data_IF_617380809935
#
_entry.id   IF_617380809935
#
_cell.length_a   1.000
_cell.length_b   1.000
_cell.length_c   1.000
_cell.angle_alpha   90.00
_cell.angle_beta   90.00
_cell.angle_gamma   90.00
#
_symmetry.space_group_name_H-M   'P 1'
#
loop_
_entity.id
_entity.type
_entity.pdbx_description
1 polymer ?
#
# COMPACT_ATOMS: atom_id res chain seq x y z
N UNK A 1 21.83 83.63 -18.63
CA UNK A 1 20.27 83.65 -18.96
C UNK A 1 19.67 83.20 -17.58
N UNK A 2 19.03 83.75 -16.91
CA UNK A 2 18.14 82.54 -15.45
C UNK A 2 17.31 82.17 -15.91
N UNK A 3 17.98 80.83 -16.09
CA UNK A 3 16.84 79.48 -16.20
C UNK A 3 15.80 79.81 -14.98
N UNK A 4 14.33 79.80 -15.28
CA UNK A 4 13.55 79.82 -14.05
C UNK A 4 13.44 78.71 -13.82
N UNK A 5 12.53 78.45 -12.56
CA UNK A 5 12.53 77.34 -11.90
C UNK A 5 11.06 76.81 -12.50
N UNK A 6 10.63 77.07 -13.33
CA UNK A 6 9.88 76.14 -13.63
C UNK A 6 10.65 74.79 -15.18
N UNK A 7 11.37 75.55 -15.76
CA UNK A 7 12.14 74.79 -16.11
C UNK A 7 13.23 73.81 -15.84
N UNK A 8 13.81 73.99 -14.73
CA UNK A 8 14.01 73.07 -13.97
C UNK A 8 12.84 72.08 -13.82
N UNK A 9 12.19 72.44 -13.21
CA UNK A 9 10.92 71.56 -12.49
C UNK A 9 10.81 70.47 -13.88
N UNK A 10 10.51 71.40 -14.64
CA UNK A 10 9.93 70.15 -15.89
C UNK A 10 10.94 69.32 -16.26
N UNK A 11 12.01 69.38 -16.37
CA UNK A 11 13.39 68.84 -16.47
C UNK A 11 13.97 67.90 -15.51
N UNK A 12 13.40 67.87 -14.16
CA UNK A 12 13.47 67.51 -12.79
C UNK A 12 13.29 65.73 -13.13
N UNK A 13 12.36 65.21 -13.70
CA UNK A 13 11.91 63.78 -13.92
C UNK A 13 13.14 63.30 -14.61
N UNK A 14 13.18 63.52 -15.84
CA UNK A 14 14.70 62.97 -16.94
C UNK A 14 15.97 63.63 -16.46
N UNK A 15 16.12 64.22 -15.21
CA UNK A 15 17.78 64.20 -14.85
C UNK A 15 17.86 62.85 -13.50
N UNK A 16 16.42 62.30 -12.84
CA UNK A 16 16.40 61.66 -11.75
C UNK A 16 16.61 60.10 -12.44
N UNK A 17 16.11 60.06 -14.04
CA UNK A 17 16.79 58.80 -15.23
C UNK A 17 17.74 58.92 -15.66
N UNK A 18 18.42 59.96 -15.08
CA UNK A 18 19.78 60.03 -16.03
C UNK A 18 19.79 60.04 -17.47
N UNK A 19 18.36 60.68 -18.07
CA UNK A 19 18.42 60.91 -19.34
C UNK A 19 18.58 62.32 -20.19
N UNK A 20 18.67 63.47 -19.01
CA UNK A 20 20.16 64.18 -19.75
C UNK A 20 20.64 64.13 -20.16
N UNK A 21 21.35 65.20 -21.44
CA UNK A 21 23.07 65.59 -21.68
C UNK A 21 23.74 66.41 -20.82
N UNK A 22 24.99 66.46 -20.72
CA UNK A 22 26.11 66.14 -19.55
C UNK A 22 25.57 67.87 -19.65
N UNK A 23 25.43 68.72 -20.43
CA UNK A 23 25.23 70.33 -20.74
C UNK A 23 24.11 70.66 -20.15
N UNK A 24 22.93 69.48 -19.94
CA UNK A 24 21.51 69.89 -19.49
C UNK A 24 21.72 69.31 -17.68
N UNK A 25 22.31 68.63 -17.39
CA UNK A 25 22.69 67.84 -15.95
C UNK A 25 23.49 68.99 -15.45
N UNK A 26 24.51 69.79 -15.86
CA UNK A 26 25.36 70.94 -15.44
C UNK A 26 24.65 72.16 -14.89
N UNK A 27 23.57 72.35 -16.07
CA UNK A 27 22.53 73.32 -15.60
C UNK A 27 21.25 73.35 -14.55
N UNK A 28 21.18 71.80 -14.14
CA UNK A 28 20.30 71.20 -13.69
C UNK A 28 21.13 71.67 -12.02
N UNK A 29 22.48 71.33 -12.00
CA UNK A 29 23.03 71.10 -10.58
C UNK A 29 22.90 72.72 -10.50
N UNK A 30 23.62 73.45 -11.00
CA UNK A 30 23.92 74.84 -10.98
C UNK A 30 22.87 75.77 -10.10
N UNK A 31 21.17 75.25 -10.92
CA UNK A 31 20.32 75.70 -10.39
C UNK A 31 19.59 74.89 -8.81
N UNK A 32 20.10 73.86 -8.77
CA UNK A 32 19.92 73.40 -7.41
C UNK A 32 20.25 73.32 -6.61
N UNK A 33 22.18 73.79 -6.68
CA UNK A 33 22.57 74.95 -5.50
C UNK A 33 21.99 76.01 -5.08
N UNK A 34 21.34 76.83 -6.12
CA UNK A 34 21.20 78.18 -5.64
C UNK A 34 19.48 77.94 -5.68
N UNK A 35 18.98 77.54 -5.47
CA UNK A 35 17.29 77.98 -5.53
C UNK A 35 16.90 75.92 -4.54
N UNK A 36 16.65 76.72 -2.57
CA UNK A 36 16.30 75.75 -2.34
C UNK A 36 14.71 75.33 -2.65
N UNK A 37 13.73 75.67 -3.51
CA UNK A 37 12.86 75.22 -3.89
C UNK A 37 12.58 74.02 -4.82
N UNK A 38 13.65 74.42 -5.85
CA UNK A 38 14.12 72.93 -6.74
C UNK A 38 14.24 72.02 -5.85
N UNK A 39 15.24 72.44 -5.06
CA UNK A 39 16.03 71.19 -4.39
C UNK A 39 15.43 70.45 -3.45
N UNK A 40 13.90 71.12 -2.68
CA UNK A 40 12.96 70.40 -2.06
C UNK A 40 12.29 69.35 -3.37
N UNK A 41 11.72 69.79 -3.89
CA UNK A 41 10.86 68.92 -5.02
C UNK A 41 12.16 68.07 -5.44
N UNK A 42 13.03 68.27 -5.91
CA UNK A 42 14.23 66.95 -6.36
C UNK A 42 13.74 65.62 -5.14
N UNK A 43 13.89 66.06 -4.03
CA UNK A 43 13.73 65.57 -3.04
C UNK A 43 12.77 64.57 -2.49
N UNK A 44 11.76 65.16 -2.92
CA UNK A 44 10.40 64.89 -2.98
C UNK A 44 9.93 63.83 -3.97
N UNK A 45 10.37 64.16 -5.19
CA UNK A 45 10.60 62.62 -6.10
C UNK A 45 11.31 62.18 -5.90
N UNK A 46 12.59 62.26 -5.17
CA UNK A 46 12.98 61.02 -4.98
C UNK A 46 12.56 59.47 -4.05
N UNK A 47 11.76 60.58 -3.28
CA UNK A 47 11.00 59.73 -1.91
C UNK A 47 10.06 58.84 -2.49
N UNK A 48 9.56 59.29 -3.88
CA UNK A 48 7.93 59.12 -4.40
C UNK A 48 8.38 57.79 -5.29
N UNK A 49 9.22 57.93 -6.26
CA UNK A 49 10.31 56.85 -6.82
C UNK A 49 10.63 55.25 -6.41
N UNK A 50 11.21 55.51 -4.91
CA UNK A 50 10.81 54.32 -3.99
C UNK A 50 9.81 53.77 -4.15
N UNK A 51 9.06 53.40 -5.03
CA UNK A 51 8.33 52.63 -4.62
C UNK A 51 8.17 51.04 -4.43
N UNK A 52 7.78 50.68 -2.76
CA UNK A 52 8.12 49.50 -2.59
C UNK A 52 7.95 48.48 -3.31
N UNK A 53 8.75 47.47 -4.04
CA UNK A 53 8.60 46.73 -4.69
C UNK A 53 8.20 45.83 -3.35
N UNK A 54 7.14 45.40 -3.35
CA UNK A 54 6.48 44.07 -2.68
C UNK A 54 7.13 42.77 -3.24
N UNK A 55 8.03 42.34 -2.54
CA UNK A 55 8.88 40.77 -2.44
C UNK A 55 7.93 40.06 -1.60
N UNK A 56 7.55 39.91 -1.38
CA UNK A 56 6.59 38.81 -0.66
C UNK A 56 6.13 37.78 -1.57
N UNK A 57 7.59 36.86 -1.77
CA UNK A 57 7.20 35.78 -2.62
C UNK A 57 6.72 34.63 -2.16
N UNK A 58 5.79 35.00 -0.56
CA UNK A 58 5.20 33.66 0.12
C UNK A 58 4.13 33.26 -0.42
N UNK A 59 3.07 33.89 -1.42
CA UNK A 59 1.94 33.31 -1.68
C UNK A 59 2.56 31.97 -2.99
N UNK A 60 3.79 32.47 -3.71
CA UNK A 60 3.90 31.48 -4.83
C UNK A 60 4.69 30.51 -4.38
N UNK A 61 5.27 30.41 -3.40
CA UNK A 61 5.80 29.52 -2.68
C UNK A 61 4.94 28.41 -2.05
N UNK A 62 3.74 29.16 -1.21
CA UNK A 62 2.57 28.02 -0.97
C UNK A 62 1.92 27.45 -1.92
N UNK A 63 1.77 27.76 -3.35
CA UNK A 63 1.11 27.41 -4.04
C UNK A 63 2.15 26.64 -4.45
N UNK A 64 2.99 26.70 -4.92
CA UNK A 64 3.97 25.73 -5.50
C UNK A 64 4.11 24.29 -4.64
N UNK A 65 4.58 24.46 -3.47
CA UNK A 65 4.57 23.18 -2.33
C UNK A 65 2.74 22.57 -1.85
N UNK A 66 1.70 23.25 -2.28
CA UNK A 66 0.65 22.89 -1.81
C UNK A 66 0.17 22.36 -3.60
N UNK A 67 0.83 22.56 -4.60
CA UNK A 67 0.57 21.12 -5.69
C UNK A 67 1.57 20.46 -5.65
N UNK A 68 2.98 20.53 -5.47
CA UNK A 68 3.79 19.27 -5.02
C UNK A 68 3.31 17.90 -4.23
N UNK A 69 3.06 19.11 -3.11
CA UNK A 69 1.85 17.69 -2.15
C UNK A 69 1.06 17.17 -2.54
N UNK A 70 0.01 17.48 -3.56
CA UNK A 70 -1.04 17.28 -4.44
C UNK A 70 0.02 16.61 -5.27
N UNK A 71 0.56 16.60 -6.38
CA UNK A 71 1.00 15.93 -7.14
C UNK A 71 1.51 14.70 -6.37
N UNK A 72 2.25 14.68 -5.16
CA UNK A 72 3.40 13.83 -4.77
C UNK A 72 1.88 12.63 -4.09
N UNK A 73 0.90 13.61 -3.52
CA UNK A 73 -0.15 11.94 -2.84
C UNK A 73 -0.55 11.64 -3.95
N UNK A 74 -1.91 12.00 -5.35
CA UNK A 74 -1.68 11.55 -6.12
C UNK A 74 -0.73 10.41 -6.77
N UNK A 75 0.23 10.99 -7.32
CA UNK A 75 1.12 9.34 -7.55
C UNK A 75 1.47 7.97 -6.55
N UNK A 76 1.74 8.50 -5.57
CA UNK A 76 1.98 7.66 -4.77
C UNK A 76 0.22 6.83 -4.29
N UNK A 77 -1.02 7.48 -4.56
CA UNK A 77 -2.10 6.76 -4.51
C UNK A 77 -2.36 6.04 -5.77
N UNK A 78 -1.70 6.25 -6.89
CA UNK A 78 -1.72 5.56 -8.43
C UNK A 78 -0.66 4.19 -8.11
N UNK A 79 0.23 4.75 -7.60
CA UNK A 79 1.47 3.55 -6.86
C UNK A 79 0.61 2.28 -6.19
N UNK A 80 -0.04 2.73 -5.09
CA UNK A 80 -0.65 1.58 -4.01
C UNK A 80 -1.79 0.98 -5.12
N UNK A 81 -2.54 1.25 -5.77
CA UNK A 81 -3.29 0.82 -6.44
C UNK A 81 -2.80 -0.27 -7.40
N UNK A 82 -1.61 0.25 -8.23
CA UNK A 82 -1.47 -0.84 -9.00
C UNK A 82 -0.34 -1.85 -8.55
N UNK A 83 0.46 -1.61 -7.09
CA UNK A 83 0.35 -2.45 -6.27
C UNK A 83 -0.43 -3.59 -5.98
N UNK A 84 -1.65 -3.35 -5.55
CA UNK A 84 -2.48 -3.82 -5.00
C UNK A 84 -3.17 -4.77 -6.27
N UNK A 85 -3.09 -4.45 -7.35
CA UNK A 85 -4.10 -5.22 -8.63
C UNK A 85 -2.68 -6.04 -8.89
N UNK A 86 -1.28 -5.51 -8.67
CA UNK A 86 0.04 -6.64 -9.00
C UNK A 86 -0.44 -7.90 -8.26
N UNK A 87 -0.38 -7.49 -6.93
CA UNK A 87 -0.64 -8.37 -5.66
C UNK A 87 -1.63 -9.42 -5.98
N UNK A 88 -2.91 -8.59 -6.65
CA UNK A 88 -4.35 -10.00 -6.40
C UNK A 88 -3.63 -10.85 -8.08
N UNK A 89 -3.26 -10.00 -8.96
CA UNK A 89 -2.99 -11.15 -9.99
C UNK A 89 -1.90 -12.09 -9.61
N UNK A 90 -0.93 -11.94 -8.95
CA UNK A 90 -0.17 -12.52 -8.67
C UNK A 90 -0.73 -13.88 -7.41
N UNK A 91 -1.32 -13.67 -6.79
CA UNK A 91 -2.26 -14.63 -5.70
C UNK A 91 -3.36 -15.22 -6.77
N UNK A 92 -3.93 -15.08 -7.60
CA UNK A 92 -4.50 -15.83 -8.49
C UNK A 92 -3.65 -16.53 -9.29
N UNK A 93 -2.72 -16.15 -9.66
CA UNK A 93 -1.75 -16.92 -10.83
C UNK A 93 -1.18 -17.89 -9.96
N UNK A 94 -1.02 -17.90 -8.67
CA UNK A 94 -0.22 -18.74 -8.37
C UNK A 94 -1.09 -19.72 -7.05
N UNK A 95 -2.26 -19.44 -7.22
CA UNK A 95 -3.44 -19.91 -6.55
C UNK A 95 -3.22 -21.83 -6.33
N UNK A 96 -3.34 -22.33 -5.56
CA UNK A 96 -3.12 -23.77 -5.48
C UNK A 96 -4.50 -24.08 -6.35
N UNK A 97 -4.81 -24.61 -7.34
CA UNK A 97 -5.44 -25.84 -7.54
C UNK A 97 -5.34 -27.02 -7.64
N UNK A 98 -5.99 -27.90 -6.50
CA UNK A 98 -5.96 -28.92 -6.08
C UNK A 98 -5.78 -30.03 -6.87
N UNK A 99 -4.91 -31.12 -7.25
CA UNK A 99 -5.17 -32.21 -8.18
C UNK A 99 -6.33 -33.36 -7.05
N UNK A 100 -6.98 -33.74 -8.20
CA UNK A 100 -7.86 -34.95 -7.27
C UNK A 100 -6.64 -35.88 -7.15
N UNK A 101 -6.33 -37.18 -6.50
CA UNK A 101 -5.95 -38.17 -6.23
C UNK A 101 -5.99 -38.98 -7.52
N UNK A 102 -4.78 -39.26 -7.66
CA UNK A 102 -4.50 -40.64 -9.08
C UNK A 102 -2.96 -40.70 -8.51
N UNK A 103 -2.74 -42.19 -8.95
CA UNK A 103 -1.87 -42.56 -9.01
C UNK A 103 -0.31 -41.92 -9.60
N UNK A 104 -0.69 -41.23 -10.60
CA UNK A 104 0.17 -40.50 -11.29
C UNK A 104 0.83 -39.72 -10.34
N UNK A 105 -0.11 -38.46 -9.66
CA UNK A 105 0.17 -37.22 -8.67
C UNK A 105 1.31 -37.44 -7.88
N UNK A 106 1.29 -38.21 -6.92
CA UNK A 106 2.38 -38.83 -5.72
C UNK A 106 2.22 -40.24 -5.58
N UNK A 107 3.44 -40.79 -5.86
CA UNK A 107 3.93 -42.00 -5.52
C UNK A 107 4.76 -42.53 -4.06
N UNK A 108 4.19 -43.09 -3.24
CA UNK A 108 5.14 -43.76 -2.20
C UNK A 108 5.74 -44.56 -2.35
N UNK A 109 7.33 -44.76 -2.20
CA UNK A 109 8.09 -46.00 -2.06
C UNK A 109 9.09 -45.82 -0.85
N UNK A 110 8.99 -47.39 -0.67
CA UNK A 110 10.09 -47.59 0.49
C UNK A 110 11.82 -47.54 -0.05
N UNK A 111 12.60 -46.68 0.41
CA UNK A 111 14.00 -46.39 -0.08
C UNK A 111 14.41 -47.45 0.70
N UNK A 112 15.62 -48.36 0.77
CA UNK A 112 16.65 -49.11 1.88
C UNK A 112 16.54 -48.26 2.75
N UNK A 113 17.00 -48.80 3.75
CA UNK A 113 16.91 -48.82 5.23
C UNK A 113 15.84 -47.94 6.17
N UNK A 114 14.74 -48.54 5.23
CA UNK A 114 13.14 -47.76 6.27
C UNK A 114 12.94 -46.21 5.86
N UNK A 115 13.50 -45.75 5.05
CA UNK A 115 13.02 -44.34 4.60
C UNK A 115 12.31 -44.33 3.63
N UNK A 116 11.51 -43.71 3.67
CA UNK A 116 9.86 -43.55 2.87
C UNK A 116 10.11 -42.44 2.10
N UNK A 117 10.11 -42.80 0.65
CA UNK A 117 9.83 -41.10 -0.28
C UNK A 117 8.71 -41.25 -0.75
N UNK A 118 8.33 -40.01 -1.66
CA UNK A 118 7.21 -39.34 -1.71
C UNK A 118 8.11 -38.83 -3.08
N UNK A 119 7.42 -39.53 -4.10
CA UNK A 119 7.43 -38.97 -5.68
C UNK A 119 6.46 -38.05 -6.11
N UNK A 120 6.72 -37.18 -6.68
CA UNK A 120 5.90 -36.27 -7.45
C UNK A 120 5.98 -36.17 -9.02
N UNK A 121 4.96 -36.04 -9.93
CA UNK A 121 5.15 -35.91 -11.04
C UNK A 121 5.51 -34.83 -11.79
N UNK A 122 6.29 -34.37 -12.91
CA UNK A 122 6.43 -33.03 -13.38
C UNK A 122 5.15 -32.17 -13.58
N UNK A 123 3.65 -32.94 -13.07
CA UNK A 123 2.21 -31.46 -13.58
C UNK A 123 2.23 -31.22 -11.90
N UNK A 124 2.65 -31.83 -10.85
CA UNK A 124 3.07 -31.15 -9.13
C UNK A 124 3.67 -29.50 -9.47
N UNK A 125 2.62 -28.83 -9.08
CA UNK A 125 3.55 -27.62 -8.45
C UNK A 125 3.82 -27.45 -7.19
N UNK A 126 3.27 -27.95 -6.31
CA UNK A 126 3.63 -27.89 -5.09
C UNK A 126 2.50 -29.05 -4.20
N UNK A 127 2.77 -29.17 -3.14
CA UNK A 127 2.83 -29.95 -2.16
C UNK A 127 2.96 -29.45 -0.91
N UNK A 128 1.48 -30.23 0.06
CA UNK A 128 1.77 -29.97 1.75
C UNK A 128 1.92 -31.18 2.51
N UNK A 129 2.37 -31.43 3.41
CA UNK A 129 2.60 -32.85 4.34
C UNK A 129 2.69 -31.93 5.74
N UNK A 130 1.52 -32.92 6.11
CA UNK A 130 1.43 -32.79 7.64
C UNK A 130 1.79 -34.18 8.30
N UNK A 131 2.11 -34.27 9.41
CA UNK A 131 2.28 -35.08 10.35
C UNK A 131 1.76 -35.26 11.82
N UNK A 132 1.06 -36.30 11.76
CA UNK A 132 1.04 -36.43 13.84
C UNK A 132 1.47 -37.77 14.01
N UNK A 133 2.19 -37.76 15.53
CA UNK A 133 2.44 -39.34 16.35
C UNK A 133 0.87 -39.88 16.27
N UNK A 134 0.76 -41.33 15.63
CA UNK A 134 -0.08 -42.40 15.80
C UNK A 134 -0.69 -42.49 17.24
N UNK A 135 -1.67 -42.42 17.34
CA UNK A 135 -2.21 -42.95 18.82
C UNK A 135 -1.69 -43.95 19.64
N UNK A 136 -1.31 -45.15 18.90
CA UNK A 136 -0.81 -46.09 19.50
C UNK A 136 1.12 -46.07 19.88
N UNK A 137 1.89 -44.67 19.54
CA UNK A 137 2.71 -44.28 19.64
C UNK A 137 4.17 -45.33 18.54
N UNK A 138 3.11 -45.97 18.16
CA UNK A 138 4.39 -46.90 17.08
C UNK A 138 4.99 -45.98 16.10
N UNK A 139 4.76 -44.81 15.91
CA UNK A 139 5.66 -44.00 14.77
C UNK A 139 4.64 -42.89 14.01
N UNK A 140 4.89 -42.52 13.35
CA UNK A 140 3.71 -41.23 12.49
C UNK A 140 3.12 -41.51 11.36
N UNK A 141 1.89 -40.84 11.19
CA UNK A 141 0.88 -40.84 10.15
C UNK A 141 1.15 -39.24 9.61
N UNK A 142 1.26 -39.96 8.22
CA UNK A 142 1.21 -38.58 7.20
C UNK A 142 0.41 -37.90 6.38
N UNK A 143 -0.02 -37.15 6.04
CA UNK A 143 -1.23 -36.45 4.89
C UNK A 143 -0.48 -35.39 4.26
N UNK A 144 -0.72 -36.11 3.01
CA UNK A 144 -0.41 -35.27 1.86
C UNK A 144 -1.27 -34.73 0.95
N UNK A 145 -1.32 -33.72 0.42
CA UNK A 145 -1.56 -33.17 -0.55
C UNK A 145 -1.24 -32.15 -2.18
N UNK A 146 -1.56 -32.49 -3.46
CA UNK A 146 -0.66 -31.78 -3.95
C UNK A 146 -1.45 -30.65 -4.94
N UNK A 147 -1.07 -29.84 -5.59
CA UNK A 147 -1.80 -29.24 -6.62
C UNK A 147 -0.99 -28.67 -7.87
N UNK A 148 -1.45 -28.14 -8.87
CA UNK A 148 -1.30 -27.53 -9.83
C UNK A 148 -1.42 -25.73 -9.58
N UNK A 149 -0.82 -25.08 -10.59
CA UNK A 149 -1.05 -23.31 -10.82
C UNK A 149 -1.39 -23.10 -12.27
N UNK A 150 -2.21 -21.89 -12.36
CA UNK A 150 -2.20 -21.18 -13.63
C UNK A 150 -1.15 -21.07 -13.80
N UNK A 151 0.32 -20.18 -12.96
CA UNK A 151 1.63 -19.92 -13.09
C UNK A 151 2.22 -20.98 -13.33
N UNK A 152 2.25 -21.53 -13.06
CA UNK A 152 2.90 -23.43 -13.18
C UNK A 152 2.50 -23.73 -14.80
N UNK A 153 1.49 -24.31 -14.58
CA UNK A 153 0.46 -24.45 -15.94
C UNK A 153 1.00 -23.72 -17.26
N UNK A 154 1.04 -22.40 -17.61
CA UNK A 154 1.37 -21.73 -18.66
C UNK A 154 2.79 -20.92 -18.98
N UNK A 155 3.41 -20.88 -17.28
CA UNK A 155 4.22 -19.60 -17.35
C UNK A 155 5.55 -20.48 -17.27
N UNK A 156 6.03 -21.38 -16.39
CA UNK A 156 6.93 -22.10 -15.79
C UNK A 156 6.49 -23.43 -15.47
N UNK A 157 6.87 -24.41 -16.23
CA UNK A 157 6.87 -25.72 -15.50
C UNK A 157 7.96 -25.65 -14.12
N UNK A 158 7.30 -25.97 -13.34
CA UNK A 158 8.60 -26.55 -11.92
C UNK A 158 8.01 -27.62 -11.52
N UNK A 159 9.75 -28.91 -11.54
CA UNK A 159 9.93 -29.89 -11.15
C UNK A 159 9.58 -29.85 -9.51
N UNK A 160 8.76 -30.29 -9.01
CA UNK A 160 8.70 -30.68 -7.36
C UNK A 160 9.54 -31.52 -7.28
N UNK A 161 11.08 -31.41 -5.70
CA UNK A 161 11.74 -32.16 -6.04
C UNK A 161 10.95 -33.39 -4.97
N UNK A 162 11.49 -34.58 -5.09
CA UNK A 162 11.16 -35.94 -4.17
C UNK A 162 11.60 -35.28 -2.68
N UNK A 163 10.87 -35.97 -1.84
CA UNK A 163 11.08 -35.43 -0.57
C UNK A 163 10.90 -37.07 0.08
N UNK A 164 11.61 -37.17 1.68
CA UNK A 164 12.16 -38.11 2.30
C UNK A 164 10.98 -37.83 3.42
N UNK A 165 10.06 -38.57 3.43
CA UNK A 165 8.83 -38.41 4.63
C UNK A 165 9.41 -38.00 6.21
N UNK A 166 10.37 -39.58 6.35
CA UNK A 166 11.14 -39.61 7.71
C UNK A 166 12.67 -39.15 7.52
N UNK A 167 12.92 -38.19 7.00
CA UNK A 167 14.35 -37.67 7.18
C UNK A 167 15.20 -38.27 8.55
N UNK A 168 14.83 -38.14 9.57
CA UNK A 168 15.34 -38.61 11.30
C UNK A 168 15.02 -40.14 11.68
N UNK A 169 14.58 -40.44 10.20
CA UNK A 169 14.72 -42.43 10.75
C UNK A 169 13.18 -42.88 11.41
N UNK A 170 12.64 -41.96 11.49
CA UNK A 170 11.35 -42.21 12.63
C UNK A 170 10.63 -43.09 11.23
N UNK A 171 9.64 -44.08 12.04
CA UNK A 171 8.80 -44.92 11.47
C UNK A 171 7.45 -44.24 11.25
N UNK A 172 7.25 -44.71 9.74
CA UNK A 172 5.91 -44.26 8.98
C UNK A 172 4.94 -45.18 9.07
N UNK A 173 4.28 -44.86 9.89
CA UNK A 173 2.83 -45.89 10.19
C UNK A 173 2.00 -45.77 8.84
N UNK A 174 1.52 -44.39 8.29
CA UNK A 174 0.64 -44.73 7.01
C UNK A 174 1.01 -43.03 6.24
N UNK A 175 0.72 -43.32 5.24
CA UNK A 175 0.68 -41.76 4.43
C UNK A 175 -0.33 -41.86 3.61
N UNK A 176 -1.50 -40.96 3.82
CA UNK A 176 -2.93 -40.49 3.12
C UNK A 176 -2.94 -39.15 2.42
N UNK A 177 -3.39 -39.55 1.56
CA UNK A 177 -3.70 -38.27 0.39
C UNK A 177 -5.03 -37.95 1.02
N UNK A 178 -5.38 -36.31 1.59
CA UNK A 178 -6.31 -35.66 1.51
C UNK A 178 -6.63 -34.73 0.47
N UNK A 179 -8.06 -35.02 0.37
CA UNK A 179 -9.07 -33.96 -0.61
C UNK A 179 -9.21 -32.37 0.56
N UNK A 180 -9.44 -31.73 -0.57
CA UNK A 180 -9.60 -30.40 0.15
C UNK A 180 -11.62 -29.82 -0.39
N UNK A 181 -11.84 -31.04 -0.41
CA UNK A 181 -13.69 -31.28 -0.69
C UNK A 181 -14.18 -31.49 0.18
N UNK A 182 -13.62 -32.21 1.54
CA UNK A 182 -14.01 -32.72 2.30
C UNK A 182 -14.58 -34.31 1.58
N UNK A 183 -14.41 -34.80 1.14
CA UNK A 183 -14.61 -36.23 0.81
C UNK A 183 -12.99 -36.76 1.80
N UNK A 184 -13.46 -38.26 1.51
CA UNK A 184 -12.26 -39.36 2.83
C UNK A 184 -11.08 -39.26 2.54
N UNK A 185 -10.01 -39.08 3.12
CA UNK A 185 -8.35 -39.43 2.52
C UNK A 185 -8.18 -40.84 2.15
N UNK A 186 -7.52 -40.77 1.13
CA UNK A 186 -7.31 -41.63 0.61
C UNK A 186 -5.96 -42.63 1.47
N UNK A 187 -5.85 -44.03 1.54
CA UNK A 187 -4.42 -44.58 2.40
C UNK A 187 -3.84 -44.54 1.00
N UNK A 188 -2.38 -44.27 0.84
CA UNK A 188 -1.10 -44.67 0.10
C UNK A 188 -0.33 -45.75 0.35
N UNK A 189 0.19 -45.62 1.90
CA UNK A 189 0.81 -46.52 1.99
C UNK A 189 1.26 -46.64 3.57
N UNK A 190 0.98 -47.92 4.17
CA UNK A 190 0.99 -48.72 5.41
C UNK A 190 -0.10 -49.04 5.86
N UNK A 191 -0.83 -49.16 7.09
CA UNK A 191 -1.82 -49.52 7.62
C UNK A 191 -3.02 -48.45 7.78
N UNK A 192 -3.98 -49.12 7.26
CA UNK A 192 -5.32 -47.94 7.72
C UNK A 192 -5.43 -48.03 9.36
N UNK A 193 -5.50 -47.08 9.44
CA UNK A 193 -5.89 -46.40 11.46
C UNK A 193 -7.10 -46.63 11.57
N UNK A 194 -7.76 -46.21 10.70
CA UNK A 194 -9.29 -46.22 11.14
C UNK A 194 -10.31 -47.05 9.76
N UNK A 195 -10.16 -48.12 9.76
CA UNK A 195 -10.85 -49.58 8.83
C UNK A 195 -11.94 -49.07 8.97
N UNK A 196 -12.94 -48.33 9.77
CA UNK A 196 -14.28 -48.64 9.79
C UNK A 196 -15.44 -47.29 9.76
N UNK A 197 -14.02 -45.98 10.27
CA UNK A 197 -14.38 -44.93 9.98
C UNK A 197 -13.79 -43.83 9.20
N UNK A 198 -13.23 -44.19 8.08
CA UNK A 198 -12.50 -43.28 7.62
C UNK A 198 -11.95 -42.28 8.32
N UNK A 199 -11.23 -41.05 7.16
CA UNK A 199 -10.29 -39.52 7.95
C UNK A 199 -10.66 -39.21 6.80
N UNK A 200 -11.10 -37.49 7.33
CA UNK A 200 -10.98 -36.45 6.48
C UNK A 200 -10.25 -35.44 7.18
N UNK A 201 -9.51 -34.79 6.27
CA UNK A 201 -8.66 -33.47 6.56
C UNK A 201 -9.46 -32.37 7.14
N UNK A 202 -9.68 -31.58 7.47
CA UNK A 202 -10.18 -30.14 8.01
C UNK A 202 -9.63 -29.16 7.67
N UNK A 203 -10.02 -28.08 6.88
CA UNK A 203 -9.10 -26.93 6.20
C UNK A 203 -9.02 -25.84 8.11
N UNK A 204 -8.18 -25.42 8.01
CA UNK A 204 -7.38 -24.22 8.78
C UNK A 204 -8.94 -23.39 8.98
N UNK A 205 -8.99 -23.12 10.42
CA UNK A 205 -10.13 -21.68 10.74
C UNK A 205 -9.80 -20.62 10.96
N UNK A 206 -8.44 -20.07 11.50
CA UNK A 206 -8.21 -18.98 11.73
C UNK A 206 -8.11 -17.55 10.54
N UNK A 207 -8.50 -17.89 9.91
CA UNK A 207 -8.42 -16.63 9.17
C UNK A 207 -10.34 -15.90 9.92
N UNK A 208 -11.03 -16.91 10.06
CA UNK A 208 -12.23 -16.43 10.11
C UNK A 208 -12.04 -15.63 11.73
N UNK A 209 -11.31 -16.13 12.67
CA UNK A 209 -11.02 -15.76 14.00
C UNK A 209 -10.08 -13.98 13.71
N UNK A 210 -9.69 -13.49 12.37
CA UNK A 210 -8.89 -12.16 12.32
C UNK A 210 -10.41 -11.73 11.69
N UNK A 211 -10.74 -12.25 11.09
CA UNK A 211 -12.18 -11.49 10.32
C UNK A 211 -12.48 -10.93 11.43
N UNK A 212 -13.81 -12.00 12.62
CA UNK A 212 -14.28 -11.60 13.41
C UNK A 212 -13.27 -10.37 14.12
N UNK A 213 -12.35 -10.51 14.71
CA UNK A 213 -11.62 -9.45 15.35
C UNK A 213 -11.80 -8.61 14.45
N UNK A 214 -11.77 -8.15 13.08
CA UNK A 214 -11.44 -7.02 12.71
C UNK A 214 -13.05 -6.38 12.27
N UNK A 215 -14.27 -6.73 12.38
CA UNK A 215 -15.39 -6.62 12.71
C UNK A 215 -15.49 -6.30 14.25
N UNK A 216 -15.66 -6.42 14.82
CA UNK A 216 -15.37 -6.18 16.28
C UNK A 216 -14.95 -5.04 16.86
N UNK A 217 -13.72 -4.89 15.64
CA UNK A 217 -12.71 -4.20 15.95
C UNK A 217 -12.71 -2.75 14.97
N UNK A 218 -13.54 -3.09 13.88
CA UNK A 218 -14.75 -1.90 13.23
C UNK A 218 -15.96 -1.24 13.72
N UNK A 219 -16.23 -2.40 14.48
CA UNK A 219 -17.68 -1.78 15.25
C UNK A 219 -17.38 -1.44 16.13
N UNK A 220 -16.26 -1.08 17.05
CA UNK A 220 -16.31 -0.88 18.53
C UNK A 220 -15.65 1.04 17.93
N UNK A 221 -14.78 1.09 17.23
CA UNK A 221 -14.58 2.22 15.81
C UNK A 221 -15.64 3.23 15.47
N UNK A 222 -16.44 2.74 15.64
CA UNK A 222 -17.80 3.38 15.13
C UNK A 222 -18.15 3.68 15.75
N UNK A 223 -18.66 2.88 16.64
CA UNK A 223 -19.37 3.39 18.31
C UNK A 223 -18.54 4.62 18.73
N UNK A 224 -17.13 4.93 18.71
CA UNK A 224 -16.64 5.80 19.45
C UNK A 224 -16.60 6.81 18.43
N UNK A 225 -16.99 6.91 17.58
CA UNK A 225 -17.03 7.74 16.17
C UNK A 225 -18.63 8.56 16.19
N UNK A 226 -19.55 7.68 16.72
CA UNK A 226 -20.68 7.89 17.12
C UNK A 226 -20.97 8.72 18.06
N UNK A 227 -20.47 8.79 19.34
CA UNK A 227 -20.65 8.83 20.23
C UNK A 227 -19.80 10.41 21.25
N UNK A 228 -18.23 10.40 20.22
CA UNK A 228 -17.40 11.39 19.98
C UNK A 228 -17.48 12.35 18.87
N UNK A 229 -18.95 12.38 18.10
CA UNK A 229 -19.30 12.97 17.02
C UNK A 229 -18.78 14.47 16.82
N UNK A 230 -19.19 15.10 18.30
CA UNK A 230 -18.56 16.43 18.54
C UNK A 230 -16.90 16.35 18.62
N UNK A 231 -16.30 15.74 18.76
CA UNK A 231 -15.04 15.67 19.15
C UNK A 231 -13.88 15.75 17.83
N UNK A 232 -13.87 16.75 17.42
CA UNK A 232 -13.11 16.37 15.94
C UNK A 232 -11.80 15.81 15.95
N UNK A 233 -11.55 16.11 17.01
CA UNK A 233 -9.67 15.81 17.36
C UNK A 233 -9.94 14.15 17.34
N UNK A 234 -10.85 13.64 18.31
CA UNK A 234 -10.78 11.95 18.22
C UNK A 234 -11.48 11.18 17.35
N UNK A 235 -12.37 11.61 16.32
CA UNK A 235 -13.26 11.37 15.04
C UNK A 235 -12.01 11.48 13.94
N UNK A 236 -11.12 12.23 14.51
CA UNK A 236 -10.01 12.33 13.02
C UNK A 236 -8.75 11.43 13.25
N UNK A 237 -8.84 10.97 14.36
CA UNK A 237 -7.43 10.05 14.92
C UNK A 237 -8.30 8.18 14.92
N UNK A 238 -9.95 8.19 15.29
CA UNK A 238 -10.56 6.97 15.22
C UNK A 238 -10.84 7.10 13.97
N UNK A 239 -10.98 7.67 13.23
CA UNK A 239 -10.87 7.32 11.43
C UNK A 239 -9.65 6.66 11.04
N UNK A 240 -8.52 7.00 10.85
CA UNK A 240 -7.66 6.60 10.51
C UNK A 240 -7.51 4.92 11.40
N UNK A 241 -7.26 4.68 12.55
CA UNK A 241 -7.54 3.28 13.11
C UNK A 241 -8.82 2.52 12.82
N UNK A 242 -9.89 3.52 12.36
CA UNK A 242 -11.15 2.58 11.87
C UNK A 242 -10.96 1.86 10.57
N UNK A 243 -9.79 2.47 9.63
CA UNK A 243 -9.12 2.02 8.30
C UNK A 243 -8.48 0.88 8.02
N UNK A 244 -7.52 0.53 9.55
CA UNK A 244 -7.19 -0.51 9.53
C UNK A 244 -7.69 -1.71 9.80
N UNK A 245 -8.99 -2.35 10.20
CA UNK A 245 -9.60 -3.24 10.42
C UNK A 245 -11.07 -3.17 8.67
N UNK A 246 -10.91 -2.35 8.41
CA UNK A 246 -11.96 -2.33 7.04
C UNK A 246 -11.02 -2.77 6.32
N UNK A 247 -9.40 -2.52 6.24
CA UNK A 247 -8.39 -2.56 4.85
C UNK A 247 -8.48 -4.07 5.14
N UNK A 248 -8.33 -4.66 6.29
CA UNK A 248 -8.50 -6.25 6.94
C UNK A 248 -9.18 -7.08 5.91
N UNK A 249 -10.68 -6.75 6.05
CA UNK A 249 -11.99 -6.56 6.02
C UNK A 249 -12.00 -6.91 4.14
N UNK A 250 -11.44 -5.78 3.25
CA UNK A 250 -11.75 -5.75 1.82
C UNK A 250 -10.62 -6.80 1.18
N UNK A 251 -8.93 -6.88 1.74
CA UNK A 251 -7.74 -7.63 1.52
C UNK A 251 -8.31 -9.21 1.84
N UNK A 252 -9.31 -9.49 2.76
CA UNK A 252 -9.83 -10.85 2.98
C UNK A 252 -11.36 -11.27 1.80
N UNK A 253 -11.77 -10.54 1.46
CA UNK A 253 -12.68 -10.56 0.67
C UNK A 253 -11.69 -10.24 -0.47
N UNK A 254 -11.15 -10.18 -0.68
CA UNK A 254 -10.49 -9.94 -2.29
C UNK A 254 -9.55 -11.34 -2.29
N UNK A 255 -9.45 -11.48 -1.77
CA UNK A 255 -8.17 -12.81 -1.93
C UNK A 255 -9.24 -13.95 -1.83
N UNK A 256 -10.03 -14.04 -0.37
CA UNK A 256 -10.62 -15.29 -0.25
C UNK A 256 -12.13 -15.20 -0.79
N UNK A 257 -12.90 -13.97 -0.82
CA UNK A 257 -14.50 -13.78 -0.99
C UNK A 257 -14.54 -13.66 0.15
N UNK A 258 -15.72 -14.53 0.69
CA UNK A 258 -16.56 -14.67 1.59
C UNK A 258 -16.35 -15.97 2.75
N UNK A 259 -15.52 -16.80 1.42
CA UNK A 259 -14.79 -18.14 2.34
C UNK A 259 -13.85 -18.07 3.27
N UNK A 260 -13.94 -18.46 4.59
CA UNK A 260 -13.28 -17.80 5.55
C UNK A 260 -12.12 -19.49 6.28
N UNK A 261 -12.27 -20.43 5.73
CA UNK A 261 -11.61 -21.65 5.86
C UNK A 261 -10.79 -22.20 4.60
N UNK A 262 -9.70 -22.60 4.74
CA UNK A 262 -8.49 -22.74 3.73
C UNK A 262 -7.36 -24.13 4.25
N UNK A 263 -7.40 -24.74 3.49
CA UNK A 263 -5.94 -25.66 3.33
C UNK A 263 -4.43 -25.08 3.49
N UNK A 264 -4.51 -23.99 2.83
CA UNK A 264 -3.39 -23.28 2.86
C UNK A 264 -3.32 -21.62 3.38
N UNK A 265 -4.07 -21.90 4.58
CA UNK A 265 -4.26 -20.80 5.62
C UNK A 265 -3.17 -19.92 5.53
N UNK A 266 -1.95 -20.22 6.00
CA UNK A 266 -0.61 -19.28 6.21
C UNK A 266 -0.25 -18.76 4.79
N UNK A 267 -0.56 -19.21 3.48
CA UNK A 267 -0.61 -18.50 2.33
C UNK A 267 -1.37 -17.37 1.79
N UNK A 268 -2.62 -17.78 2.29
CA UNK A 268 -3.31 -16.77 2.24
C UNK A 268 -3.67 -15.16 3.01
N UNK A 269 -3.36 -16.01 4.46
CA UNK A 269 -3.09 -14.97 5.17
C UNK A 269 -1.82 -13.61 5.02
N UNK A 270 -0.80 -14.21 4.21
CA UNK A 270 0.17 -13.23 3.74
C UNK A 270 -0.51 -12.75 2.38
N UNK A 271 -1.16 -13.09 1.62
CA UNK A 271 -1.67 -12.69 0.52
C UNK A 271 -2.75 -11.51 1.16
N UNK A 272 -3.83 -11.63 2.05
CA UNK A 272 -4.31 -11.21 2.54
C UNK A 272 -3.90 -9.09 2.99
N UNK A 273 -2.77 -9.64 3.86
CA UNK A 273 -1.54 -8.40 4.66
C UNK A 273 -1.15 -7.78 3.10
N UNK A 274 -0.71 -8.37 2.38
CA UNK A 274 0.13 -7.34 1.24
C UNK A 274 -1.05 -7.04 0.09
N UNK A 275 -2.48 -7.69 0.24
CA UNK A 275 -3.36 -6.34 -0.31
C UNK A 275 -3.97 -5.15 1.09
N UNK A 276 -3.91 -5.55 2.27
CA UNK A 276 -4.49 -4.61 3.67
C UNK A 276 -3.79 -3.68 3.70
N UNK A 277 -2.46 -3.68 3.45
CA UNK A 277 -1.38 -2.20 3.41
C UNK A 277 -1.94 -1.48 2.44
N UNK A 278 -1.50 -1.48 1.31
CA UNK A 278 -1.61 -0.35 0.11
C UNK A 278 -3.22 0.14 0.10
N UNK A 279 -4.28 -0.95 0.65
CA UNK A 279 -5.20 -0.21 0.92
C UNK A 279 -5.37 0.67 1.93
N UNK A 280 -5.05 0.25 2.59
CA UNK A 280 -5.11 0.81 4.45
C UNK A 280 -4.17 2.36 4.35
N UNK A 281 -2.86 2.74 3.31
CA UNK A 281 -2.51 3.79 2.97
C UNK A 281 -3.33 4.52 1.86
N UNK A 282 -3.84 4.03 1.16
CA UNK A 282 -4.82 4.21 -0.22
C UNK A 282 -6.27 5.09 0.68
N UNK A 283 -6.74 4.39 1.86
CA UNK A 283 -7.84 4.71 2.29
C UNK A 283 -7.05 6.12 3.38
N UNK A 284 -6.18 6.22 3.54
CA UNK A 284 -5.59 7.28 4.90
C UNK A 284 -5.50 7.86 3.80
N UNK A 285 -4.92 8.04 2.56
CA UNK A 285 -4.38 9.41 1.44
C UNK A 285 -6.24 9.82 0.68
N UNK A 286 -7.04 8.78 0.41
CA UNK A 286 -7.96 9.68 -0.27
C UNK A 286 -8.66 10.29 1.06
N UNK A 287 -8.71 9.99 2.00
CA UNK A 287 -9.60 10.90 2.88
C UNK A 287 -8.96 12.03 3.40
N UNK A 288 -7.24 12.35 3.12
CA UNK A 288 -6.64 13.32 3.25
C UNK A 288 -6.52 14.29 2.16
N UNK A 289 -6.77 13.59 0.78
CA UNK A 289 -7.67 14.48 -0.54
C UNK A 289 -8.88 15.10 -0.35
N UNK A 290 -9.86 14.43 0.19
CA UNK A 290 -10.96 15.00 0.50
C UNK A 290 -11.68 15.95 1.21
N UNK A 291 -10.24 15.92 2.74
CA UNK A 291 -10.64 17.05 2.97
C UNK A 291 -9.77 18.57 2.81
N UNK A 292 -8.72 18.20 2.08
CA UNK A 292 -8.16 19.37 1.08
C UNK A 292 -8.89 20.01 0.40
N UNK A 293 -9.98 19.10 -0.75
CA UNK A 293 -10.70 19.69 -1.00
C UNK A 293 -11.95 20.34 -1.09
N UNK A 294 -12.55 19.79 0.53
CA UNK A 294 -13.56 20.51 1.18
C UNK A 294 -13.15 21.58 1.34
N UNK A 295 -12.13 21.60 2.31
CA UNK A 295 -11.60 22.79 2.96
C UNK A 295 -11.07 24.47 1.98
N UNK A 296 -10.70 23.88 0.17
CA UNK A 296 -10.98 25.21 -0.32
C UNK A 296 -12.25 25.52 -0.37
N UNK A 297 -13.19 24.70 -1.09
CA UNK A 297 -14.67 25.29 -1.62
C UNK A 297 -15.21 26.16 0.04
N UNK A 298 -14.79 25.69 1.16
CA UNK A 298 -14.84 26.69 1.84
C UNK A 298 -14.14 28.24 2.33
N UNK A 299 -12.85 28.19 1.38
CA UNK A 299 -12.15 29.50 1.09
C UNK A 299 -12.51 30.40 0.26
N UNK A 300 -13.25 29.96 -0.88
CA UNK A 300 -13.62 30.68 -1.91
C UNK A 300 -14.93 31.21 -2.26
N UNK A 301 -15.12 30.94 -0.92
CA UNK A 301 -17.27 31.11 -0.48
C UNK A 301 -17.07 32.78 0.11
#
# INVERSE_FOLDING_TARGET
>A
MKVTCNVIKDVLPLYLENMLSDDSCVMVEEHIEQCQECKSYLNEMRTFNKIPVDRNTSPLLKIKSTLRKKKFLTAIFSMMFSITLFVITIALLTAPEYLPFSERSVTINEIGNGSVLAQFEDTVYGYDIDRYPADDNTGYVYHITTWDSIWNRNIKKSNTNNTILNPNGENVVSVYYYHTDGSQDILMYGKDINPNGGIVTLPRLFLSYYALIAIVFAATCGLIMLILYRNKKVLNFTMKVFFLPVSYLLGHLIIKGFTTSSYTATRDFYAILLVMIPLYIAFLMAVNLIRQYRNKKYEDR
#
